data_IF_231412824557
#
_entry.id   IF_231412824557
#
_cell.length_a   1.000
_cell.length_b   1.000
_cell.length_c   1.000
_cell.angle_alpha   90.00
_cell.angle_beta   90.00
_cell.angle_gamma   90.00
#
_symmetry.space_group_name_H-M   'P 1'
#
loop_
_entity.id
_entity.type
_entity.pdbx_description
1 polymer ?
#
# COMPACT_ATOMS: atom_id res chain seq x y z
N UNK A 1 6.63 -24.20 16.05
CA UNK A 1 7.94 -22.79 15.55
C UNK A 1 8.91 -23.25 14.92
N UNK A 2 9.53 -23.00 14.28
CA UNK A 2 10.81 -23.11 13.74
C UNK A 2 11.72 -21.73 13.78
N UNK A 3 12.04 -21.23 14.61
CA UNK A 3 12.72 -19.92 15.03
C UNK A 3 13.62 -19.30 14.13
N UNK A 4 14.59 -20.79 14.37
CA UNK A 4 16.06 -20.33 13.20
C UNK A 4 15.73 -20.55 12.03
N UNK A 5 14.86 -21.16 11.67
CA UNK A 5 14.25 -20.96 10.12
C UNK A 5 13.43 -19.50 9.75
N UNK A 6 12.90 -18.84 10.79
CA UNK A 6 12.40 -17.49 10.58
C UNK A 6 13.35 -16.32 10.37
N UNK A 7 14.28 -16.49 11.22
CA UNK A 7 15.57 -15.70 11.25
C UNK A 7 16.21 -15.76 10.39
N UNK A 8 16.09 -16.99 9.73
CA UNK A 8 17.69 -17.71 8.53
C UNK A 8 16.86 -16.96 7.07
N UNK A 9 15.26 -17.01 7.61
CA UNK A 9 14.79 -16.07 6.08
C UNK A 9 14.43 -14.58 5.96
N UNK A 10 14.62 -14.41 7.00
CA UNK A 10 14.50 -12.96 7.64
C UNK A 10 16.02 -12.38 7.07
N UNK A 11 17.42 -12.94 7.08
CA UNK A 11 18.32 -12.27 6.36
C UNK A 11 18.86 -12.75 4.94
N UNK A 12 17.89 -13.81 4.53
CA UNK A 12 17.89 -13.77 3.16
C UNK A 12 16.96 -12.83 2.94
N UNK A 13 15.98 -12.27 3.18
CA UNK A 13 15.19 -11.11 2.85
C UNK A 13 16.21 -9.86 2.81
N UNK A 14 17.10 -10.06 3.66
CA UNK A 14 17.88 -8.46 4.32
C UNK A 14 19.17 -8.33 3.05
N UNK A 15 19.37 -9.68 2.46
CA UNK A 15 20.15 -9.80 1.47
C UNK A 15 19.62 -9.56 0.16
N UNK A 16 18.63 -9.90 -0.03
CA UNK A 16 17.57 -9.51 -1.26
C UNK A 16 17.47 -8.18 -1.36
N UNK A 17 16.83 -7.82 -0.32
CA UNK A 17 16.61 -5.90 0.02
C UNK A 17 18.05 -4.67 -0.18
N UNK A 18 19.09 -5.23 -0.04
CA UNK A 18 20.29 -4.97 0.03
C UNK A 18 20.87 -4.98 -1.47
N UNK A 19 20.63 -6.24 -1.89
CA UNK A 19 21.01 -6.15 -3.95
C UNK A 19 19.91 -5.41 -4.54
N UNK A 20 19.17 -5.10 -4.01
CA UNK A 20 17.20 -4.31 -4.69
C UNK A 20 18.03 -3.27 -4.65
N UNK A 21 18.46 -2.52 -3.35
CA UNK A 21 18.94 -1.09 -2.91
C UNK A 21 20.41 -0.91 -4.48
N UNK A 22 20.82 -1.71 -4.22
CA UNK A 22 22.38 -2.15 -5.22
C UNK A 22 21.88 -1.86 -6.92
N UNK A 23 21.14 -2.58 -7.13
CA UNK A 23 20.24 -2.32 -8.64
C UNK A 23 19.89 -1.16 -8.60
N UNK A 24 18.84 -0.51 -7.97
CA UNK A 24 18.59 0.48 -7.89
C UNK A 24 19.07 1.57 -8.41
N UNK A 25 20.30 2.07 -7.32
CA UNK A 25 21.26 2.89 -7.52
C UNK A 25 22.24 2.66 -8.93
N UNK A 26 22.31 1.70 -9.33
CA UNK A 26 23.48 1.22 -10.04
C UNK A 26 23.36 1.13 -11.51
N UNK A 27 21.55 0.50 -11.51
CA UNK A 27 21.10 0.26 -13.02
C UNK A 27 19.79 0.89 -13.09
N UNK A 28 19.13 1.13 -12.22
CA UNK A 28 17.84 1.49 -12.32
C UNK A 28 17.88 3.16 -12.58
N UNK A 29 18.63 4.02 -11.41
CA UNK A 29 18.18 5.46 -11.06
C UNK A 29 19.02 6.34 -12.03
N UNK A 30 20.18 5.92 -13.08
CA UNK A 30 20.93 6.21 -13.98
C UNK A 30 19.70 6.10 -15.62
N UNK A 31 19.13 5.66 -15.44
CA UNK A 31 18.11 5.34 -16.70
C UNK A 31 16.79 6.09 -16.11
N UNK A 32 15.84 6.19 -15.52
CA UNK A 32 14.64 6.51 -14.77
C UNK A 32 14.68 7.79 -13.95
N UNK A 33 16.10 8.40 -13.11
CA UNK A 33 15.93 9.39 -12.33
C UNK A 33 15.68 8.63 -10.60
N UNK A 34 15.90 9.59 -9.69
CA UNK A 34 15.60 9.19 -8.73
C UNK A 34 14.14 8.79 -8.27
N UNK A 35 13.38 9.20 -8.57
CA UNK A 35 12.07 9.16 -8.40
C UNK A 35 11.05 7.95 -8.77
N UNK A 36 11.38 7.33 -9.79
CA UNK A 36 11.18 6.39 -10.85
C UNK A 36 12.17 5.22 -10.28
N UNK A 37 13.37 5.02 -9.71
CA UNK A 37 13.74 4.01 -9.48
C UNK A 37 13.41 3.91 -8.04
N UNK A 38 13.30 4.52 -6.94
CA UNK A 38 12.42 4.32 -6.13
C UNK A 38 11.02 3.81 -6.01
N UNK A 39 10.48 3.82 -7.06
CA UNK A 39 9.20 3.22 -7.17
C UNK A 39 9.17 1.98 -7.63
N UNK A 40 10.28 1.77 -8.86
CA UNK A 40 10.15 0.54 -9.08
C UNK A 40 11.25 -0.33 -8.02
N UNK A 41 12.05 0.28 -7.62
CA UNK A 41 12.79 -0.62 -6.35
C UNK A 41 12.03 -1.11 -5.38
N UNK A 42 11.11 -0.75 -4.89
CA UNK A 42 9.89 -0.96 -4.39
C UNK A 42 8.75 -1.63 -4.84
N UNK A 43 8.44 -1.39 -5.83
CA UNK A 43 7.42 -2.63 -6.24
C UNK A 43 8.03 -3.83 -6.87
N UNK A 44 9.16 -4.13 -6.78
CA UNK A 44 10.31 -5.36 -7.09
C UNK A 44 10.56 -5.95 -5.80
N UNK A 45 11.12 -5.28 -4.79
CA UNK A 45 11.33 -5.91 -3.39
C UNK A 45 9.83 -6.06 -2.85
N UNK A 46 8.44 -5.68 -2.97
CA UNK A 46 7.59 -6.66 -2.07
C UNK A 46 7.42 -7.12 -2.75
N UNK A 47 7.38 -7.64 -4.59
CA UNK A 47 7.33 -9.22 -4.93
C UNK A 47 7.80 -9.48 -4.36
N UNK A 48 9.33 -9.71 -4.31
CA UNK A 48 10.22 -10.59 -3.81
C UNK A 48 9.61 -11.04 -2.17
N UNK A 49 9.06 -9.97 -1.52
CA UNK A 49 8.97 -10.22 -0.34
C UNK A 49 7.85 -11.49 0.14
N UNK A 50 6.73 -11.29 -1.15
CA UNK A 50 5.25 -12.05 -1.31
C UNK A 50 6.38 -12.98 -1.93
N UNK A 51 6.82 -13.46 -2.72
CA UNK A 51 6.94 -14.72 -3.46
C UNK A 51 8.10 -15.55 -2.46
N UNK A 52 8.82 -15.07 -1.44
CA UNK A 52 9.37 -15.28 -0.59
C UNK A 52 8.34 -15.98 0.25
N UNK A 53 7.84 -15.35 1.02
CA UNK A 53 6.99 -15.55 2.14
C UNK A 53 5.48 -16.63 1.53
N UNK A 54 5.59 -16.70 0.77
CA UNK A 54 4.41 -17.81 0.19
C UNK A 54 5.61 -19.51 -0.20
N UNK A 55 6.79 -19.22 -0.64
CA UNK A 55 7.88 -19.76 -0.59
C UNK A 55 8.15 -21.05 0.45
N UNK A 56 8.64 -19.93 1.75
CA UNK A 56 9.57 -20.13 2.89
C UNK A 56 8.13 -20.39 3.92
N UNK A 57 7.10 -19.75 3.95
CA UNK A 57 5.99 -20.14 5.21
C UNK A 57 5.96 -21.59 5.81
N UNK A 58 5.73 -22.59 4.55
CA UNK A 58 5.99 -23.75 5.33
C UNK A 58 7.36 -23.84 5.97
N UNK A 59 8.11 -23.36 5.71
CA UNK A 59 9.66 -24.03 6.24
C UNK A 59 9.74 -23.31 7.76
N UNK A 60 9.12 -22.36 8.03
CA UNK A 60 8.82 -21.83 9.34
C UNK A 60 8.20 -22.41 10.50
N UNK A 61 7.82 -23.33 9.90
CA UNK A 61 6.08 -24.61 11.14
C UNK A 61 5.21 -23.51 11.21
N UNK A 62 4.90 -23.02 11.13
CA UNK A 62 3.78 -21.85 11.38
C UNK A 62 2.38 -23.03 10.85
N UNK A 63 1.90 -23.28 11.57
CA UNK A 63 0.76 -24.06 12.01
C UNK A 63 -0.69 -23.60 12.14
N UNK A 64 -0.62 -22.01 11.99
CA UNK A 64 -1.99 -21.13 12.70
C UNK A 64 -1.97 -19.50 11.72
N UNK A 65 -2.60 -18.97 11.69
CA UNK A 65 -3.17 -17.76 11.17
C UNK A 65 -1.97 -16.69 12.06
N UNK A 66 -2.30 -16.95 13.29
CA UNK A 66 -1.82 -16.34 14.58
C UNK A 66 -0.25 -16.10 14.46
N UNK A 67 0.57 -17.56 14.32
CA UNK A 67 1.68 -17.90 13.77
C UNK A 67 2.06 -17.42 12.85
N UNK A 68 1.74 -17.36 11.57
CA UNK A 68 2.01 -16.27 10.61
C UNK A 68 1.96 -14.79 10.72
N UNK A 69 0.97 -14.53 11.63
CA UNK A 69 1.09 -12.80 11.69
C UNK A 69 2.50 -12.43 12.71
N UNK A 70 3.02 -13.81 13.94
CA UNK A 70 4.05 -13.40 14.99
C UNK A 70 5.45 -13.76 13.84
N UNK A 71 5.49 -14.19 12.40
CA UNK A 71 6.23 -14.60 11.74
C UNK A 71 6.77 -13.26 11.19
N UNK A 72 5.33 -12.77 10.58
CA UNK A 72 5.40 -11.21 9.91
C UNK A 72 5.84 -9.99 10.67
N UNK A 73 5.37 -10.20 11.96
CA UNK A 73 5.66 -8.90 12.91
C UNK A 73 7.15 -8.83 13.39
N UNK A 74 7.72 -10.28 13.83
CA UNK A 74 9.08 -10.59 13.61
C UNK A 74 10.38 -10.00 12.51
N UNK A 75 9.33 -10.11 11.15
CA UNK A 75 10.47 -9.76 10.46
C UNK A 75 9.92 -8.22 10.08
N UNK A 76 9.08 -7.79 10.17
CA UNK A 76 8.68 -6.14 9.67
C UNK A 76 9.62 -5.73 11.12
N UNK A 77 9.86 -6.40 12.34
CA UNK A 77 10.16 -5.04 13.74
C UNK A 77 11.92 -5.39 13.09
N UNK A 78 12.45 -6.61 12.74
CA UNK A 78 13.86 -6.77 12.45
C UNK A 78 14.02 -5.91 11.23
N UNK A 79 13.31 -6.04 10.03
CA UNK A 79 13.72 -4.85 9.07
C UNK A 79 13.69 -3.51 9.14
N UNK A 80 12.87 -2.92 10.27
CA UNK A 80 12.73 -1.44 10.56
C UNK A 80 13.93 -1.51 11.69
N UNK A 81 14.40 -2.17 12.45
CA UNK A 81 14.94 -1.98 13.43
C UNK A 81 16.23 -2.01 12.86
N UNK A 82 16.83 -2.66 11.54
CA UNK A 82 17.88 -2.92 10.65
C UNK A 82 18.01 -1.29 9.58
N UNK A 83 16.87 -1.18 9.29
CA UNK A 83 16.97 0.24 8.60
C UNK A 83 16.97 1.46 9.38
N UNK A 84 16.40 1.67 10.37
CA UNK A 84 16.75 2.51 11.44
C UNK A 84 18.11 2.77 12.06
N UNK A 85 19.14 1.19 12.72
CA UNK A 85 20.05 1.26 13.62
C UNK A 85 21.18 1.35 12.28
N UNK A 86 21.15 -0.05 11.18
CA UNK A 86 22.34 0.48 10.33
C UNK A 86 22.33 1.54 9.57
N UNK A 87 20.77 2.24 9.25
CA UNK A 87 20.77 3.01 8.62
C UNK A 87 21.68 4.55 8.87
N UNK A 88 21.24 4.49 10.30
CA UNK A 88 22.03 5.79 11.21
C UNK A 88 23.14 5.53 11.61
N UNK A 89 23.28 4.67 12.42
CA UNK A 89 24.76 4.08 13.09
C UNK A 89 25.85 3.42 12.08
N UNK A 90 25.28 2.35 11.49
CA UNK A 90 26.22 1.91 10.40
C UNK A 90 26.74 2.75 9.63
N UNK A 91 25.65 3.50 8.54
CA UNK A 91 25.84 4.33 7.47
C UNK A 91 25.95 5.44 7.29
N UNK A 92 25.69 6.44 8.95
CA UNK A 92 25.89 7.72 9.40
C UNK A 92 24.44 8.32 8.99
N UNK A 93 23.48 7.89 8.27
CA UNK A 93 22.32 8.75 7.49
C UNK A 93 21.78 9.25 8.84
N UNK A 94 21.68 10.81 8.50
CA UNK A 94 20.56 11.50 9.89
C UNK A 94 18.73 10.97 9.66
N UNK A 95 18.87 11.06 10.60
CA UNK A 95 17.31 10.65 11.08
C UNK A 95 16.44 11.11 9.90
N UNK A 96 16.66 12.73 9.49
CA UNK A 96 15.56 13.43 8.34
C UNK A 96 15.68 12.76 7.23
N UNK A 97 16.87 12.36 6.60
CA UNK A 97 17.31 11.43 5.48
C UNK A 97 16.48 9.97 5.72
N UNK A 98 16.51 9.22 6.54
CA UNK A 98 15.91 7.99 6.78
C UNK A 98 14.48 8.30 7.19
N UNK A 99 13.66 9.05 7.90
CA UNK A 99 12.20 9.74 7.67
C UNK A 99 11.96 10.21 6.38
N UNK A 100 12.44 10.79 5.58
CA UNK A 100 12.01 11.33 4.46
C UNK A 100 11.46 10.17 3.50
N UNK A 101 12.04 8.84 3.64
CA UNK A 101 11.78 7.79 2.56
C UNK A 101 10.43 7.50 3.28
N UNK A 102 9.72 8.11 4.88
CA UNK A 102 8.65 7.56 4.78
C UNK A 102 7.16 8.35 4.40
N UNK A 103 7.70 9.47 3.69
CA UNK A 103 7.13 10.68 3.01
C UNK A 103 6.21 10.24 1.62
N UNK A 104 5.17 9.64 1.61
CA UNK A 104 4.83 9.18 -0.16
C UNK A 104 4.16 10.81 -0.70
N UNK A 105 4.19 11.86 0.18
CA UNK A 105 4.07 13.17 -0.41
C UNK A 105 4.72 13.81 -1.49
N UNK A 106 6.09 13.21 -0.90
CA UNK A 106 7.21 13.14 -2.09
C UNK A 106 7.37 12.38 -3.08
N UNK A 107 6.52 11.71 -3.44
CA UNK A 107 6.84 10.33 -3.94
C UNK A 107 7.51 9.05 -3.07
N UNK A 108 8.03 9.35 -1.84
CA UNK A 108 9.20 8.13 -0.85
C UNK A 108 8.23 6.66 -0.61
N UNK A 109 7.54 6.12 -1.45
CA UNK A 109 6.77 5.04 -1.26
C UNK A 109 7.21 3.76 -0.60
N UNK A 110 8.10 4.02 0.24
CA UNK A 110 8.85 3.14 1.16
C UNK A 110 8.09 1.86 1.91
N UNK A 111 6.68 2.76 2.45
CA UNK A 111 5.79 1.94 3.40
C UNK A 111 5.06 1.29 3.24
N UNK A 112 5.04 0.30 1.77
CA UNK A 112 5.19 -0.56 0.90
C UNK A 112 5.43 -2.01 1.72
N UNK A 113 6.85 -1.70 1.96
CA UNK A 113 7.83 -2.63 1.82
C UNK A 113 7.24 -3.01 3.38
N UNK A 114 7.53 -2.35 4.35
CA UNK A 114 7.16 -3.08 5.64
C UNK A 114 5.76 -3.51 6.23
N UNK A 115 4.94 -2.86 5.67
CA UNK A 115 3.45 -3.65 5.29
C UNK A 115 3.18 -4.80 4.62
N UNK A 116 3.77 -4.76 3.39
CA UNK A 116 4.03 -6.33 2.44
C UNK A 116 4.81 -6.96 3.47
N UNK A 117 5.95 -6.91 4.13
CA UNK A 117 6.62 -7.54 5.13
C UNK A 117 5.07 -8.26 5.91
N UNK A 118 4.89 -7.63 6.50
CA UNK A 118 3.88 -7.81 7.80
C UNK A 118 3.05 -8.51 7.30
N UNK A 119 2.14 -8.35 6.05
CA UNK A 119 1.25 -9.28 5.53
C UNK A 119 1.60 -10.38 4.92
N UNK A 120 2.87 -10.66 4.59
CA UNK A 120 3.23 -11.78 3.44
C UNK A 120 2.56 -13.06 4.02
N UNK A 121 3.34 -12.94 5.44
CA UNK A 121 3.18 -14.40 6.22
C UNK A 121 1.51 -14.89 5.90
N UNK A 122 0.72 -14.22 6.97
CA UNK A 122 -0.30 -14.11 6.61
C UNK A 122 -1.21 -14.55 5.50
N UNK A 123 -0.99 -13.49 4.25
CA UNK A 123 -1.67 -13.99 3.14
C UNK A 123 -1.16 -15.41 2.35
N UNK A 124 0.30 -15.78 2.79
CA UNK A 124 0.54 -16.59 2.10
C UNK A 124 0.12 -18.13 2.69
N UNK A 125 -0.16 -17.95 4.11
CA UNK A 125 -0.66 -18.82 4.75
C UNK A 125 -2.53 -19.10 4.30
N UNK A 126 -3.02 -18.13 4.23
CA UNK A 126 -4.19 -18.11 3.47
C UNK A 126 -4.64 -18.72 2.09
N UNK A 127 -3.57 -18.74 1.53
CA UNK A 127 -3.62 -18.69 0.18
C UNK A 127 -4.95 -17.83 -0.66
N UNK A 128 -4.40 -17.92 -2.26
CA UNK A 128 -5.25 -16.84 -2.92
C UNK A 128 -5.52 -18.12 -3.44
N UNK A 129 -7.17 -18.51 -3.66
CA UNK A 129 -7.94 -19.08 -4.34
C UNK A 129 -7.69 -19.53 -6.16
N UNK A 130 -8.35 -20.74 -6.92
CA UNK A 130 -7.95 -20.47 -7.94
C UNK A 130 -8.58 -19.40 -8.89
N UNK A 131 -9.93 -19.43 -8.09
CA UNK A 131 -11.11 -18.61 -8.38
C UNK A 131 -11.16 -17.00 -8.70
N UNK A 132 -10.18 -16.87 -7.73
CA UNK A 132 -9.75 -15.35 -7.28
C UNK A 132 -8.34 -14.98 -7.87
N UNK A 133 -7.96 -15.74 -8.69
CA UNK A 133 -6.62 -15.84 -9.52
C UNK A 133 -6.46 -14.56 -10.47
N UNK A 134 -7.31 -14.86 -11.62
CA UNK A 134 -7.33 -13.73 -12.62
C UNK A 134 -8.05 -12.21 -11.94
N UNK A 135 -9.10 -12.12 -11.41
CA UNK A 135 -9.59 -10.87 -10.71
C UNK A 135 -8.56 -10.02 -9.53
N UNK A 136 -8.05 -10.76 -9.06
CA UNK A 136 -6.41 -10.79 -7.94
C UNK A 136 -5.62 -10.08 -8.99
N UNK A 137 -4.92 -10.59 -10.05
CA UNK A 137 -4.02 -9.94 -10.75
C UNK A 137 -4.49 -8.58 -11.55
N UNK A 138 -5.57 -8.46 -11.89
CA UNK A 138 -6.11 -7.85 -12.74
C UNK A 138 -5.76 -6.27 -11.28
N UNK A 139 -6.59 -6.48 -10.66
CA UNK A 139 -6.78 -5.48 -9.45
C UNK A 139 -4.64 -5.10 -8.90
N UNK A 140 -4.30 -5.97 -8.85
CA UNK A 140 -2.81 -5.70 -8.71
C UNK A 140 -2.15 -4.72 -9.87
N UNK A 141 -2.39 -5.01 -11.10
CA UNK A 141 -2.03 -4.45 -11.93
C UNK A 141 -2.99 -2.92 -12.60
N UNK A 142 -3.96 -2.83 -12.34
CA UNK A 142 -4.74 -1.84 -12.12
C UNK A 142 -3.99 -0.56 -10.71
N UNK A 143 -3.27 -1.17 -9.77
CA UNK A 143 -3.38 -0.52 -8.66
C UNK A 143 -1.47 -0.27 -8.97
N UNK A 144 -0.35 -0.80 -9.33
CA UNK A 144 0.49 0.05 -10.22
C UNK A 144 0.42 0.86 -11.08
N UNK A 145 -0.52 0.70 -12.18
CA UNK A 145 -1.15 1.79 -13.12
C UNK A 145 -1.44 3.31 -12.58
N UNK A 146 -2.26 3.14 -11.80
CA UNK A 146 -2.67 3.84 -10.64
C UNK A 146 -1.90 4.80 -9.97
N UNK A 147 -0.51 3.92 -9.33
CA UNK A 147 0.58 4.33 -8.93
C UNK A 147 1.26 5.22 -9.52
N UNK A 148 1.68 4.58 -11.12
CA UNK A 148 2.78 5.06 -11.78
C UNK A 148 2.23 6.73 -12.22
N UNK A 149 0.86 6.57 -12.80
CA UNK A 149 0.35 7.46 -12.87
C UNK A 149 0.25 8.85 -12.08
N UNK A 150 0.02 8.52 -10.44
CA UNK A 150 0.58 9.76 -9.32
C UNK A 150 1.74 10.25 -9.82
N UNK A 151 2.97 9.40 -10.43
CA UNK A 151 4.31 10.20 -10.37
C UNK A 151 4.14 11.22 -11.72
N UNK A 152 3.77 10.31 -12.83
CA UNK A 152 4.03 10.80 -14.47
C UNK A 152 2.97 11.85 -14.60
N UNK A 153 1.81 11.41 -14.59
CA UNK A 153 0.08 11.89 -14.59
C UNK A 153 -0.94 12.07 -13.54
N UNK A 154 -0.27 12.89 -12.47
CA UNK A 154 -1.37 13.26 -11.31
C UNK A 154 -3.02 13.32 -11.18
N UNK A 155 -3.35 14.34 -12.22
CA UNK A 155 -4.62 14.64 -12.81
C UNK A 155 -5.42 13.06 -13.24
N UNK A 156 -4.11 12.40 -13.97
CA UNK A 156 -5.45 10.62 -14.63
C UNK A 156 -5.43 9.92 -13.60
N UNK A 157 -4.08 9.89 -12.32
CA UNK A 157 -4.57 9.00 -11.23
C UNK A 157 -5.90 9.42 -10.50
N UNK A 158 -5.64 10.80 -10.18
CA UNK A 158 -6.78 11.43 -9.40
C UNK A 158 -7.79 11.22 -9.98
N UNK A 159 -8.33 10.71 -11.29
CA UNK A 159 -9.33 11.07 -12.35
C UNK A 159 -9.95 9.38 -12.04
N UNK A 160 -8.92 8.31 -12.18
CA UNK A 160 -8.67 6.64 -11.93
C UNK A 160 -9.43 6.78 -10.63
N UNK A 161 -9.14 7.13 -9.62
CA UNK A 161 -9.37 7.03 -8.44
C UNK A 161 -10.54 7.97 -7.71
N UNK A 162 -11.42 8.84 -8.88
CA UNK A 162 -12.33 9.56 -8.67
C UNK A 162 -13.15 8.24 -9.52
N UNK A 163 -12.87 7.93 -10.41
CA UNK A 163 -13.96 6.79 -10.83
C UNK A 163 -14.11 5.13 -10.21
N UNK A 164 -12.75 4.57 -10.06
CA UNK A 164 -12.83 4.27 -8.65
C UNK A 164 -13.86 4.25 -7.69
N UNK A 165 -13.40 5.15 -7.06
CA UNK A 165 -14.86 5.21 -5.64
C UNK A 165 -15.97 5.58 -6.03
N UNK A 166 -16.42 6.22 -7.81
CA UNK A 166 -17.57 6.02 -8.18
C UNK A 166 -18.58 5.19 -8.50
N UNK A 167 -17.42 4.21 -9.22
CA UNK A 167 -18.31 2.84 -9.24
C UNK A 167 -17.94 2.13 -8.05
N UNK A 168 -17.72 2.14 -6.80
CA UNK A 168 -17.91 1.69 -5.60
C UNK A 168 -18.91 2.13 -4.70
N UNK A 169 -19.25 3.26 -5.09
CA UNK A 169 -20.26 4.19 -4.39
C UNK A 169 -21.63 3.80 -5.07
N UNK A 170 -21.67 3.56 -6.39
CA UNK A 170 -22.77 3.20 -6.95
C UNK A 170 -23.22 1.50 -6.57
N UNK A 171 -21.82 0.87 -6.67
CA UNK A 171 -22.14 -0.99 -6.38
C UNK A 171 -22.29 -1.22 -5.10
N UNK A 172 -22.22 -0.47 -4.05
CA UNK A 172 -22.69 -0.32 -2.77
C UNK A 172 -24.47 0.10 -2.30
N UNK A 173 -24.61 0.87 -3.41
CA UNK A 173 -25.86 1.96 -2.87
C UNK A 173 -26.59 0.18 -4.08
N UNK A 174 -26.20 -0.51 -4.54
CA UNK A 174 -27.41 -1.17 -5.78
C UNK A 174 -26.87 -2.51 -4.67
N UNK A 175 -26.14 -2.62 -3.78
CA UNK A 175 -25.75 -4.09 -2.49
C UNK A 175 -26.78 -3.79 -1.59
N UNK A 176 -27.07 -2.38 -1.17
CA UNK A 176 -27.44 -2.20 0.35
C UNK A 176 -29.65 -2.40 -0.57
N UNK A 177 -29.59 -2.07 -1.77
CA UNK A 177 -31.01 -2.53 -2.09
C UNK A 177 -31.41 -3.87 -2.50
N UNK A 178 -30.03 -4.72 -3.20
CA UNK A 178 -30.61 -5.60 -3.73
C UNK A 178 -29.80 -6.82 -3.39
N UNK A 179 -28.91 -6.64 -2.79
CA UNK A 179 -28.11 -8.52 -2.02
C UNK A 179 -27.42 -7.81 -0.78
N UNK A 180 -28.21 -7.18 0.04
CA UNK A 180 -27.18 -6.77 1.19
C UNK A 180 -26.28 -7.39 1.93
N UNK A 181 -26.39 -8.87 2.02
CA UNK A 181 -25.79 -10.09 2.39
C UNK A 181 -24.85 -10.22 1.67
N UNK A 182 -24.22 -9.82 0.68
CA UNK A 182 -22.91 -10.31 -0.32
C UNK A 182 -21.89 -10.38 0.47
N UNK A 183 -21.49 -9.29 1.05
CA UNK A 183 -20.30 -9.07 1.88
C UNK A 183 -20.05 -10.16 3.17
N UNK A 184 -21.04 -11.12 3.14
CA UNK A 184 -20.81 -12.66 4.07
C UNK A 184 -19.94 -13.21 3.46
N UNK A 185 -19.68 -13.32 2.04
CA UNK A 185 -19.27 -14.21 1.14
C UNK A 185 -17.77 -13.76 1.34
N UNK A 186 -17.55 -12.68 1.83
CA UNK A 186 -15.95 -12.71 1.98
C UNK A 186 -15.32 -12.77 3.52
N UNK A 187 -16.40 -13.10 4.42
CA UNK A 187 -16.03 -13.21 5.93
C UNK A 187 -14.67 -14.13 6.00
N UNK A 188 -14.68 -15.30 5.35
CA UNK A 188 -13.77 -16.72 5.28
C UNK A 188 -12.65 -16.06 4.79
N UNK A 189 -12.16 -15.01 4.17
CA UNK A 189 -11.15 -14.70 3.38
C UNK A 189 -10.59 -13.68 4.56
N UNK A 190 -10.67 -13.43 5.69
CA UNK A 190 -10.30 -11.86 6.58
C UNK A 190 -9.10 -12.54 7.10
N UNK A 191 -8.00 -12.20 7.32
CA UNK A 191 -7.32 -11.94 7.70
C UNK A 191 -7.02 -11.94 9.28
N UNK A 192 -7.99 -11.34 10.09
CA UNK A 192 -8.18 -10.71 11.36
C UNK A 192 -9.55 -11.42 11.82
N UNK A 193 -9.60 -11.59 12.92
CA UNK A 193 -10.49 -12.75 13.80
C UNK A 193 -12.04 -11.61 14.07
N UNK A 194 -11.57 -10.24 14.66
CA UNK A 194 -12.30 -9.46 15.52
C UNK A 194 -12.91 -8.60 14.22
N UNK A 195 -12.28 -8.41 13.20
CA UNK A 195 -13.11 -8.36 11.92
C UNK A 195 -13.80 -8.46 11.27
N UNK A 196 -13.45 -10.25 11.45
CA UNK A 196 -14.53 -10.57 10.86
C UNK A 196 -15.87 -10.99 11.75
N UNK A 197 -15.51 -10.70 13.42
CA UNK A 197 -16.70 -10.63 13.79
C UNK A 197 -17.97 -9.69 13.52
N UNK A 198 -17.44 -8.56 13.24
CA UNK A 198 -17.80 -7.60 12.75
C UNK A 198 -18.83 -7.41 11.80
N UNK A 199 -18.37 -8.59 11.18
CA UNK A 199 -18.67 -8.49 9.72
C UNK A 199 -20.01 -9.56 9.54
N UNK A 200 -19.63 -10.60 10.20
CA UNK A 200 -20.84 -11.72 10.83
C UNK A 200 -21.62 -11.57 11.53
N UNK A 201 -21.28 -10.26 12.66
CA UNK A 201 -22.43 -9.72 13.71
C UNK A 201 -23.06 -8.62 12.81
N UNK A 202 -22.50 -7.30 13.94
CA UNK A 202 -23.31 -6.16 13.92
C UNK A 202 -23.60 -5.45 12.10
N UNK A 203 -22.41 -5.95 11.27
CA UNK A 203 -22.29 -5.68 10.01
C UNK A 203 -24.21 -6.37 9.15
N UNK A 204 -23.91 -7.74 9.73
CA UNK A 204 -24.84 -8.46 8.96
C UNK A 204 -26.02 -8.02 9.92
N UNK A 205 -26.62 -7.76 10.75
CA UNK A 205 -27.75 -7.48 11.64
C UNK A 205 -28.67 -5.99 10.71
N UNK A 206 -27.75 -5.41 10.33
CA UNK A 206 -28.00 -4.09 9.56
C UNK A 206 -27.33 -3.65 8.14
N UNK A 207 -26.80 -4.88 7.53
CA UNK A 207 -26.33 -4.52 6.09
C UNK A 207 -26.68 -3.36 4.81
N UNK A 208 -27.98 -3.50 5.01
CA UNK A 208 -28.29 -2.16 3.83
C UNK A 208 -27.98 -0.64 4.87
N UNK A 209 -28.16 -0.71 5.90
CA UNK A 209 -27.84 0.56 6.47
C UNK A 209 -26.20 0.86 6.33
N UNK A 210 -25.58 0.07 6.87
CA UNK A 210 -24.04 -0.18 6.81
C UNK A 210 -23.38 0.36 4.99
N UNK A 211 -24.18 -0.46 4.23
CA UNK A 211 -23.86 -0.44 2.82
C UNK A 211 -24.54 1.34 2.13
N UNK A 212 -25.43 1.91 2.12
CA UNK A 212 -25.66 3.05 2.43
C UNK A 212 -24.57 4.30 2.85
N UNK A 213 -23.91 3.82 3.95
CA UNK A 213 -23.59 4.86 4.84
C UNK A 213 -21.90 4.50 4.20
N UNK A 214 -21.58 3.53 3.70
CA UNK A 214 -20.25 3.20 2.76
C UNK A 214 -20.40 4.06 1.70
N UNK A 215 -21.58 3.47 1.06
CA UNK A 215 -21.89 4.51 -0.62
C UNK A 215 -21.94 5.96 -0.31
N UNK A 216 -22.80 6.17 0.25
CA UNK A 216 -22.49 7.36 0.21
C UNK A 216 -21.39 8.50 1.07
N UNK A 217 -20.17 7.68 1.89
CA UNK A 217 -19.06 7.88 2.05
C UNK A 217 -18.14 8.19 0.62
N UNK A 218 -18.29 6.63 -0.64
CA UNK A 218 -17.31 6.53 -0.94
C UNK A 218 -17.90 7.70 -2.28
N UNK A 219 -19.16 8.21 -2.95
CA UNK A 219 -19.19 9.30 -3.41
C UNK A 219 -18.91 10.66 -2.98
N UNK A 220 -18.91 11.06 -1.70
CA UNK A 220 -18.24 11.89 -1.14
C UNK A 220 -16.67 12.20 -1.55
N UNK A 221 -15.99 10.89 -1.35
CA UNK A 221 -14.48 10.55 -1.70
C UNK A 221 -14.49 11.16 -3.21
N UNK A 222 -15.45 10.81 -3.86
CA UNK A 222 -15.18 10.49 -5.32
C UNK A 222 -15.36 12.44 -6.12
N UNK A 223 -16.67 12.92 -5.35
CA UNK A 223 -16.64 14.00 -5.50
C UNK A 223 -15.25 14.97 -5.34
N UNK A 224 -14.96 14.69 -3.77
CA UNK A 224 -13.69 15.52 -3.45
C UNK A 224 -12.37 15.18 -4.06
N UNK A 225 -12.15 14.07 -4.88
CA UNK A 225 -11.24 13.96 -5.57
C UNK A 225 -11.40 14.15 -7.16
N UNK A 226 -13.03 14.73 -7.47
CA UNK A 226 -13.09 15.21 -8.92
C UNK A 226 -12.93 16.83 -9.12
N UNK A 227 -12.90 17.34 -7.77
CA UNK A 227 -13.36 18.63 -7.75
C UNK A 227 -11.81 19.10 -7.76
N UNK A 228 -10.91 18.37 -7.01
CA UNK A 228 -9.65 18.81 -6.86
C UNK A 228 -9.68 20.07 -5.66
N UNK A 229 -8.16 20.51 -5.71
CA UNK A 229 -8.46 22.09 -5.01
C UNK A 229 -8.03 21.73 -3.25
N UNK A 230 -8.56 22.60 -2.45
CA UNK A 230 -8.82 22.77 -1.27
C UNK A 230 -9.24 21.38 -1.01
N UNK A 231 -10.24 20.86 -1.56
CA UNK A 231 -11.11 19.92 -1.35
C UNK A 231 -10.40 18.52 -1.62
N UNK A 232 -9.08 18.34 -1.80
CA UNK A 232 -8.54 16.96 -2.55
C UNK A 232 -7.82 15.97 -0.77
N UNK A 233 -7.70 16.94 -0.03
CA UNK A 233 -7.41 16.27 1.16
C UNK A 233 -8.54 15.86 1.75
N UNK A 234 -9.37 15.36 1.18
CA UNK A 234 -10.92 15.03 1.91
C UNK A 234 -10.82 13.85 1.13
N UNK A 235 -10.62 14.19 -0.36
CA UNK A 235 -11.21 12.83 -0.96
C UNK A 235 -9.67 11.87 -1.13
N UNK A 236 -8.31 12.41 -0.55
CA UNK A 236 -7.34 11.51 0.26
C UNK A 236 -7.24 11.05 1.23
N UNK A 237 -7.98 11.39 2.32
CA UNK A 237 -8.22 10.98 3.68
C UNK A 237 -8.90 9.83 3.26
N UNK A 238 -10.14 10.16 2.81
CA UNK A 238 -11.19 8.93 2.69
C UNK A 238 -11.06 7.59 1.77
N UNK A 239 -10.09 8.60 0.36
CA UNK A 239 -9.01 7.05 -0.39
C UNK A 239 -8.65 5.88 0.72
N UNK A 240 -7.54 6.77 1.59
CA UNK A 240 -6.74 5.91 2.90
C UNK A 240 -8.14 5.28 3.60
N UNK A 241 -8.51 6.26 4.34
CA UNK A 241 -9.63 5.17 5.16
C UNK A 241 -10.51 4.09 4.78
N UNK A 242 -10.85 3.96 3.59
CA UNK A 242 -11.69 3.22 2.96
C UNK A 242 -10.87 1.90 2.51
N UNK A 243 -9.67 2.02 1.99
CA UNK A 243 -8.44 0.97 1.29
C UNK A 243 -7.80 0.74 2.28
N UNK A 244 -7.53 1.30 3.49
CA UNK A 244 -6.65 0.95 4.86
C UNK A 244 -7.78 -0.49 5.66
N UNK A 245 -9.29 0.24 5.67
CA UNK A 245 -10.27 -0.49 6.21
C UNK A 245 -10.47 -1.69 5.58
N UNK A 246 -10.07 -2.17 4.36
CA UNK A 246 -9.99 -3.25 3.57
C UNK A 246 -8.91 -4.25 3.37
N UNK A 247 -7.73 -3.65 4.67
CA UNK A 247 -6.72 -4.22 4.76
C UNK A 247 -6.77 -5.77 5.34
N UNK A 248 -7.91 -5.70 6.10
CA UNK A 248 -8.57 -7.40 7.17
C UNK A 248 -8.86 -8.24 6.17
N UNK A 249 -9.09 -7.89 5.28
CA UNK A 249 -9.82 -8.77 4.15
C UNK A 249 -8.78 -9.30 3.05
N UNK A 250 -7.51 -8.78 3.23
CA UNK A 250 -6.66 -9.99 2.82
C UNK A 250 -6.99 -10.11 1.45
N UNK A 251 -7.14 -11.22 0.54
CA UNK A 251 -7.38 -11.43 -0.74
C UNK A 251 -8.89 -11.36 -0.82
N UNK A 252 -9.86 -10.98 0.07
CA UNK A 252 -10.88 -10.20 -0.43
C UNK A 252 -10.60 -9.04 -0.71
N UNK A 253 -9.86 -8.08 -0.73
CA UNK A 253 -9.33 -6.84 -1.07
C UNK A 253 -8.29 -6.69 -1.96
N UNK A 254 -7.91 -7.97 -2.69
CA UNK A 254 -6.72 -7.78 -3.30
C UNK A 254 -5.50 -7.47 -2.99
N UNK A 255 -5.09 -7.40 -1.49
CA UNK A 255 -4.13 -7.09 -1.02
C UNK A 255 -2.64 -7.16 -1.47
N UNK A 256 -1.77 -6.60 -1.87
CA UNK A 256 -1.54 -5.14 -1.26
C UNK A 256 -2.49 -4.14 -2.03
N UNK A 257 -3.29 -3.80 -3.35
CA UNK A 257 -4.10 -3.39 -3.66
C UNK A 257 -4.36 -2.09 -3.24
N UNK A 258 -4.88 -2.03 -1.77
CA UNK A 258 -5.50 -1.01 -1.13
C UNK A 258 -4.30 -0.10 -0.53
N UNK A 259 -3.11 -0.82 -0.37
CA UNK A 259 -2.21 -0.33 0.23
C UNK A 259 -1.40 0.61 -1.04
N UNK A 260 -1.19 0.33 -2.05
CA UNK A 260 -0.48 0.97 -3.40
C UNK A 260 -1.25 1.84 -4.19
N UNK A 261 -3.11 2.18 -3.92
CA UNK A 261 -3.46 3.03 -4.18
C UNK A 261 -3.67 4.51 -3.33
N UNK A 262 -3.76 3.94 -1.95
CA UNK A 262 -3.51 4.89 -1.16
C UNK A 262 -2.30 5.70 -0.80
N UNK A 263 -0.97 4.80 -0.63
CA UNK A 263 0.12 5.83 -1.82
C UNK A 263 -0.39 6.67 -3.14
N UNK A 264 -0.47 6.09 -3.75
CA UNK A 264 -0.77 6.76 -5.31
C UNK A 264 -1.95 8.40 -4.70
N UNK A 265 -3.06 8.39 -3.67
CA UNK A 265 -3.68 8.90 -3.70
C UNK A 265 -2.82 10.08 -2.85
N UNK A 266 -1.76 9.74 -1.86
CA UNK A 266 -1.35 10.75 -1.09
C UNK A 266 0.40 11.23 -2.34
N UNK A 267 1.20 10.85 -3.00
CA UNK A 267 1.24 11.40 -4.06
C UNK A 267 0.75 12.36 -5.06
N UNK A 268 0.03 12.03 -5.31
CA UNK A 268 -0.95 12.79 -6.40
C UNK A 268 -1.24 14.30 -4.94
N UNK A 269 -1.63 14.30 -3.78
CA UNK A 269 -1.60 14.59 -2.81
C UNK A 269 -0.57 15.71 -3.02
N UNK A 270 0.28 15.58 -2.56
CA UNK A 270 1.83 16.26 -2.40
C UNK A 270 2.30 17.04 -3.71
N UNK A 271 2.06 16.46 -5.30
CA UNK A 271 2.21 16.98 -6.44
C UNK A 271 0.79 18.21 -6.74
N UNK A 272 0.00 17.56 -6.48
CA UNK A 272 -1.15 18.69 -6.61
C UNK A 272 -0.93 20.50 -5.43
N UNK A 273 -0.19 19.97 -4.59
CA UNK A 273 -0.48 21.13 -3.69
C UNK A 273 0.90 21.93 -3.59
N UNK A 274 1.80 21.06 -4.16
CA UNK A 274 3.25 21.47 -4.26
C UNK A 274 2.78 22.71 -5.65
N UNK A 275 1.86 22.34 -6.76
CA UNK A 275 1.71 23.16 -7.68
C UNK A 275 0.52 24.09 -7.22
N UNK A 276 -0.55 24.26 -6.52
CA UNK A 276 -0.42 25.38 -5.84
C UNK A 276 -0.09 26.49 -4.88
N UNK A 277 0.75 25.72 -4.38
CA UNK A 277 1.63 26.86 -3.35
C UNK A 277 2.98 27.22 -3.81
N UNK A 278 2.98 27.25 -5.63
CA UNK A 278 4.15 27.39 -5.93
C UNK A 278 5.90 27.09 -5.52
N UNK A 279 5.53 26.17 -4.97
CA UNK A 279 7.00 25.45 -4.13
C UNK A 279 8.12 24.66 -5.44
N UNK A 280 7.29 24.47 -6.73
CA UNK A 280 7.72 23.64 -7.55
C UNK A 280 9.45 24.00 -7.80
N UNK A 281 9.76 24.37 -7.18
CA UNK A 281 11.64 24.73 -7.35
C UNK A 281 12.87 25.29 -6.15
N UNK A 282 12.00 24.71 -5.01
CA UNK A 282 12.83 24.80 -3.82
C UNK A 282 13.81 23.09 -3.53
N UNK A 283 13.03 22.24 -4.19
CA UNK A 283 13.15 21.05 -3.39
C UNK A 283 14.56 20.78 -4.71
N UNK A 284 14.26 20.28 -5.65
CA UNK A 284 15.97 19.92 -6.64
C UNK A 284 16.70 21.47 -6.03
N UNK A 285 17.69 20.81 -5.45
CA UNK A 285 18.88 22.17 -4.98
C UNK A 285 19.61 22.42 -6.16
N UNK A 286 18.75 23.35 -6.70
CA UNK A 286 19.51 24.60 -7.88
C UNK A 286 19.15 25.86 -6.71
N UNK A 287 20.45 26.06 -5.91
CA UNK A 287 20.59 27.71 -5.98
C UNK A 287 20.24 28.53 -6.80
N UNK A 288 19.82 29.68 -6.80
CA UNK A 288 19.52 30.49 -7.88
C UNK A 288 20.79 31.21 -7.98
N UNK A 289 20.96 31.18 -9.19
CA UNK A 289 22.99 31.86 -9.68
C UNK A 289 22.16 32.95 -9.39
N UNK A 290 22.74 33.96 -8.78
CA UNK A 290 22.87 35.38 -7.95
C UNK A 290 23.94 35.82 -8.91
N UNK A 291 23.18 36.25 -10.46
CA UNK A 291 23.86 36.93 -11.28
C UNK A 291 23.90 38.52 -10.95
N UNK A 292 25.47 38.51 -10.44
CA UNK A 292 25.78 39.77 -9.75
C UNK A 292 26.22 40.65 -11.45
N UNK A 293 25.31 41.76 -11.58
CA UNK A 293 25.64 42.59 -12.65
C UNK A 293 24.70 44.13 -11.47
#
# INVERSE_FOLDING_TARGET
MQWGNVLAIWVALAVLAVANGILREKAVKPRTGERWAHLISTLVLSVVILVVSVFSLPWTGAKSLTAAWEVGALWTGLTLAFEFFAGHYLFGNPWSKILADYDPTHGRVWMLVPVVTLFGPPLAFVGVPAQFAVPYAVSQVFAVVTLAFAFGRPKVARWVMAALFSYAAVHNALFAVFSPQEYQGFASMMLVGWYREIVEGPFRTSATAWLAVIALGQAIVALCLAMGGQRLWVGVAGVIVFLVALLPFGVGSAFPFGVVVSLAALVVYGVEVEAETGLRGRVDGQRPAFTAK
#
